data_IF_817265045064
#
_entry.id   IF_817265045064
#
_cell.length_a   1.000
_cell.length_b   1.000
_cell.length_c   1.000
_cell.angle_alpha   90.00
_cell.angle_beta   90.00
_cell.angle_gamma   90.00
#
_symmetry.space_group_name_H-M   'P 1'
#
loop_
_entity.id
_entity.type
_entity.pdbx_description
1 polymer ?
#
# COMPACT_ATOMS: atom_id res chain seq x y z
N UNK A 1 -8.02 -7.52 -6.05
CA UNK A 1 -9.06 -8.57 -6.07
C UNK A 1 -10.14 -8.17 -5.47
N UNK A 2 -11.15 -8.04 -6.35
CA UNK A 2 -12.57 -7.84 -6.11
C UNK A 2 -13.15 -8.70 -5.49
N UNK A 3 -13.50 -9.09 -4.26
CA UNK A 3 -14.61 -9.89 -3.51
C UNK A 3 -15.93 -9.13 -4.10
N UNK A 4 -17.13 -10.16 -4.34
CA UNK A 4 -18.41 -10.07 -4.23
C UNK A 4 -18.96 -10.45 -2.85
N UNK A 5 -19.27 -9.61 -1.90
CA UNK A 5 -20.02 -10.29 -0.38
C UNK A 5 -21.47 -10.15 -0.81
N UNK A 6 -22.05 -11.00 -0.49
CA UNK A 6 -23.76 -10.87 -0.21
C UNK A 6 -24.79 -10.27 0.58
N UNK A 7 -25.03 -9.07 0.32
CA UNK A 7 -25.27 -7.91 1.37
C UNK A 7 -27.03 -8.47 1.95
N UNK A 8 -27.74 -8.99 1.16
CA UNK A 8 -28.68 -9.94 1.61
C UNK A 8 -29.30 -10.56 0.87
N UNK A 9 -30.18 -11.81 1.18
CA UNK A 9 -30.59 -12.40 2.79
C UNK A 9 -29.50 -12.03 3.47
N UNK A 10 -29.48 -12.30 4.75
CA UNK A 10 -28.30 -12.97 5.82
C UNK A 10 -27.77 -13.91 5.55
N UNK A 11 -26.88 -14.44 5.31
CA UNK A 11 -26.36 -15.94 5.43
C UNK A 11 -25.81 -16.18 7.22
N UNK A 12 -26.74 -17.66 7.32
CA UNK A 12 -26.43 -17.73 8.30
C UNK A 12 -24.98 -18.49 8.99
N UNK A 13 -24.20 -18.11 9.78
CA UNK A 13 -22.65 -18.59 9.43
C UNK A 13 -22.78 -20.26 9.73
N UNK A 14 -22.31 -20.46 8.61
CA UNK A 14 -22.16 -22.18 8.95
C UNK A 14 -20.92 -22.28 10.25
N UNK A 15 -21.71 -22.74 11.95
CA UNK A 15 -21.18 -22.92 12.63
C UNK A 15 -20.16 -24.30 12.31
N UNK A 16 -19.02 -24.11 12.43
CA UNK A 16 -17.90 -25.15 12.15
C UNK A 16 -17.62 -25.34 13.72
N UNK A 17 -18.27 -25.41 14.39
CA UNK A 17 -17.70 -25.86 15.39
C UNK A 17 -18.76 -27.13 16.17
N UNK A 18 -18.54 -27.94 16.28
CA UNK A 18 -18.53 -29.44 16.73
C UNK A 18 -18.55 -29.05 18.09
N UNK A 19 -18.55 -28.10 18.96
CA UNK A 19 -18.82 -28.29 20.14
C UNK A 19 -20.00 -28.44 20.99
N UNK A 20 -20.35 -29.26 21.56
CA UNK A 20 -21.58 -29.01 22.73
C UNK A 20 -22.13 -27.68 22.38
N UNK A 21 -23.24 -27.30 21.91
CA UNK A 21 -23.98 -26.55 22.05
C UNK A 21 -24.53 -26.22 23.83
N UNK A 22 -23.87 -25.41 24.50
CA UNK A 22 -24.50 -25.18 25.82
C UNK A 22 -25.63 -24.17 25.32
N UNK A 23 -26.95 -24.65 25.41
CA UNK A 23 -28.30 -24.26 25.29
C UNK A 23 -28.26 -23.10 26.14
N UNK A 24 -27.67 -21.48 26.36
CA UNK A 24 -27.87 -20.78 27.32
C UNK A 24 -29.38 -19.67 26.85
N UNK A 25 -30.34 -20.17 27.33
CA UNK A 25 -31.48 -19.53 27.47
C UNK A 25 -31.32 -18.16 27.77
N UNK A 26 -31.41 -17.10 26.89
CA UNK A 26 -31.12 -15.92 27.20
C UNK A 26 -32.68 -15.07 27.57
N UNK A 27 -32.91 -14.45 28.55
CA UNK A 27 -34.30 -13.32 29.09
C UNK A 27 -34.00 -12.75 27.88
N UNK A 28 -34.85 -11.86 27.17
CA UNK A 28 -35.00 -10.81 26.45
C UNK A 28 -35.79 -9.93 27.30
N UNK A 29 -35.02 -8.25 27.15
CA UNK A 29 -36.23 -7.12 27.56
C UNK A 29 -36.14 -6.27 26.32
N UNK A 30 -36.82 -5.73 25.84
CA UNK A 30 -38.47 -5.52 26.13
C UNK A 30 -39.15 -7.13 25.20
N UNK A 31 -39.02 -7.43 24.45
CA UNK A 31 -38.99 -8.68 24.14
C UNK A 31 -37.88 -8.84 22.68
N UNK A 32 -37.44 -10.43 22.60
CA UNK A 32 -37.22 -10.36 21.07
C UNK A 32 -37.66 -9.90 19.63
N UNK A 33 -39.00 -9.96 19.16
CA UNK A 33 -39.12 -9.36 18.34
C UNK A 33 -38.52 -7.68 18.65
N UNK A 34 -39.00 -7.11 19.42
CA UNK A 34 -38.40 -5.71 19.31
C UNK A 34 -37.16 -5.37 19.63
N UNK A 35 -36.15 -5.96 19.53
CA UNK A 35 -34.46 -5.89 19.63
C UNK A 35 -34.51 -6.44 18.35
N UNK A 36 -34.84 -7.35 17.26
CA UNK A 36 -34.77 -7.90 16.07
C UNK A 36 -35.61 -6.09 15.11
N UNK A 37 -36.34 -6.10 15.18
CA UNK A 37 -36.58 -4.61 14.58
C UNK A 37 -35.86 -3.36 14.36
N UNK A 38 -35.13 -3.21 15.92
CA UNK A 38 -34.28 -2.30 15.98
C UNK A 38 -32.67 -2.67 15.25
N UNK A 39 -32.68 -3.62 15.91
CA UNK A 39 -31.12 -4.39 15.19
C UNK A 39 -30.96 -4.68 13.85
N UNK A 40 -32.01 -5.24 13.35
CA UNK A 40 -31.74 -5.36 11.96
C UNK A 40 -31.21 -4.19 10.89
N UNK A 41 -32.29 -3.02 11.03
CA UNK A 41 -31.61 -2.08 10.39
C UNK A 41 -30.30 -1.08 10.65
N UNK A 42 -29.95 -1.41 12.65
CA UNK A 42 -28.70 -0.65 12.88
C UNK A 42 -27.55 -1.74 12.22
N UNK A 43 -27.61 -2.91 12.03
CA UNK A 43 -26.57 -3.52 11.40
C UNK A 43 -26.52 -3.74 9.98
N UNK A 44 -27.69 -3.35 9.64
CA UNK A 44 -27.19 -3.05 7.73
C UNK A 44 -26.88 -1.87 7.62
N UNK A 45 -27.01 -0.80 8.29
CA UNK A 45 -26.42 0.45 8.71
C UNK A 45 -25.18 0.60 8.98
N UNK A 46 -24.56 0.03 9.77
CA UNK A 46 -22.95 -0.37 10.59
C UNK A 46 -22.49 -0.95 9.39
N UNK A 47 -22.96 -2.09 8.57
CA UNK A 47 -22.32 -3.17 7.54
C UNK A 47 -21.80 -2.39 6.07
N UNK A 48 -22.82 -1.60 5.93
CA UNK A 48 -22.59 -0.48 4.59
C UNK A 48 -21.75 0.81 4.81
N UNK A 49 -21.56 1.08 6.29
CA UNK A 49 -20.82 2.14 6.49
C UNK A 49 -19.16 1.65 6.77
N UNK A 50 -19.28 0.54 7.37
CA UNK A 50 -18.03 -0.37 7.23
C UNK A 50 -17.51 -0.57 5.98
N UNK A 51 -18.14 -1.16 5.11
CA UNK A 51 -17.63 -1.11 3.16
C UNK A 51 -17.22 0.37 3.31
N UNK A 52 -17.88 1.09 3.51
CA UNK A 52 -17.10 2.57 2.75
C UNK A 52 -15.81 2.63 3.30
N UNK A 53 -15.85 2.91 4.57
CA UNK A 53 -14.41 2.88 5.64
C UNK A 53 -13.38 2.20 5.57
N UNK A 54 -13.73 0.74 4.95
CA UNK A 54 -12.92 -0.32 4.59
C UNK A 54 -12.00 0.18 2.41
N UNK A 55 -13.35 0.59 2.26
CA UNK A 55 -12.80 1.14 0.40
C UNK A 55 -11.73 2.09 0.49
N UNK A 56 -12.36 3.27 1.97
CA UNK A 56 -11.34 4.25 1.67
C UNK A 56 -9.81 4.23 2.22
N UNK A 57 -9.79 3.57 3.18
CA UNK A 57 -8.99 3.13 4.05
C UNK A 57 -7.93 2.09 3.03
N UNK A 58 -8.42 1.26 1.95
CA UNK A 58 -7.70 0.36 1.16
C UNK A 58 -7.38 1.08 -0.22
N UNK A 59 -8.03 2.35 -0.22
CA UNK A 59 -7.51 3.55 -1.22
C UNK A 59 -6.21 3.95 -0.78
N UNK A 60 -6.48 4.28 0.76
CA UNK A 60 -5.28 5.31 1.57
C UNK A 60 -4.20 4.68 1.26
N UNK A 61 -4.30 3.45 1.99
CA UNK A 61 -3.35 2.36 1.76
C UNK A 61 -2.37 1.40 0.60
N UNK A 62 -3.24 1.42 -0.25
CA UNK A 62 -2.47 1.47 -2.05
C UNK A 62 -1.47 2.65 -2.30
N UNK A 63 -1.86 3.69 -1.96
CA UNK A 63 -1.65 5.31 -2.55
C UNK A 63 -0.35 5.38 -1.66
N UNK A 64 -0.44 5.39 -0.05
CA UNK A 64 0.81 5.07 0.44
C UNK A 64 1.56 3.84 -0.39
N UNK A 65 1.51 2.76 -0.44
CA UNK A 65 2.32 1.74 -1.06
C UNK A 65 3.28 2.42 -2.58
N UNK A 66 2.01 3.15 -2.98
CA UNK A 66 3.02 3.45 -4.39
C UNK A 66 3.73 4.32 -4.10
N UNK A 67 3.34 5.60 -3.29
CA UNK A 67 4.42 6.58 -2.90
C UNK A 67 5.53 6.03 -2.17
N UNK A 68 5.68 4.76 -1.17
CA UNK A 68 6.66 4.26 -1.01
C UNK A 68 7.83 3.63 -1.99
N UNK A 69 7.25 3.26 -2.55
CA UNK A 69 7.77 2.49 -4.09
C UNK A 69 8.01 3.61 -4.92
N UNK A 70 7.47 4.43 -5.06
CA UNK A 70 7.78 5.62 -6.01
C UNK A 70 9.37 6.30 -5.47
N UNK A 71 9.48 6.50 -3.74
CA UNK A 71 10.45 7.34 -3.31
C UNK A 71 11.97 6.06 -3.79
N UNK A 72 11.76 4.88 -3.24
CA UNK A 72 12.44 3.65 -3.15
C UNK A 72 13.00 3.70 -4.91
N UNK A 73 12.45 3.70 -5.87
CA UNK A 73 12.95 4.07 -6.83
C UNK A 73 13.29 5.57 -7.44
N UNK A 74 13.44 6.41 -6.63
CA UNK A 74 13.81 7.85 -7.21
C UNK A 74 14.96 7.72 -6.18
N UNK A 75 15.46 7.12 -5.08
CA UNK A 75 16.50 6.51 -4.24
C UNK A 75 17.75 6.01 -5.37
N UNK A 76 16.94 5.01 -5.95
CA UNK A 76 18.00 3.99 -6.01
C UNK A 76 18.78 4.96 -7.74
N UNK A 77 17.50 5.93 -8.48
CA UNK A 77 17.87 6.84 -9.37
C UNK A 77 18.80 7.81 -9.48
N UNK A 78 18.59 8.52 -8.39
CA UNK A 78 19.67 9.68 -7.69
C UNK A 78 21.11 8.73 -7.41
N UNK A 79 21.48 7.63 -6.82
CA UNK A 79 22.37 6.73 -6.43
C UNK A 79 23.32 6.42 -8.13
N UNK A 80 22.39 6.39 -8.86
CA UNK A 80 23.08 6.16 -10.53
C UNK A 80 23.61 7.27 -10.93
N UNK A 81 22.57 8.22 -10.63
CA UNK A 81 22.94 9.79 -11.43
C UNK A 81 24.58 10.20 -10.64
N UNK A 82 24.61 9.82 -9.70
CA UNK A 82 25.57 10.30 -8.47
C UNK A 82 26.69 9.56 -9.03
N UNK A 83 26.28 8.45 -9.06
CA UNK A 83 27.92 7.67 -9.92
C UNK A 83 28.56 8.62 -11.48
N UNK A 84 27.39 7.98 -12.32
CA UNK A 84 27.25 8.85 -13.18
C UNK A 84 27.81 10.32 -13.49
N UNK A 85 27.60 11.15 -12.48
CA UNK A 85 28.63 12.47 -12.55
C UNK A 85 29.71 12.38 -12.07
N UNK A 86 30.08 11.42 -11.25
CA UNK A 86 31.55 11.85 -10.87
C UNK A 86 32.28 10.59 -11.87
N UNK A 87 31.77 10.12 -12.84
CA UNK A 87 32.55 9.17 -13.91
C UNK A 87 32.50 10.10 -14.56
N UNK A 88 31.78 10.78 -15.06
CA UNK A 88 31.56 11.94 -16.30
C UNK A 88 32.71 12.98 -15.94
N UNK A 89 32.56 13.57 -14.62
CA UNK A 89 33.76 14.54 -13.83
C UNK A 89 34.78 13.86 -14.13
N UNK A 90 35.22 12.76 -13.98
CA UNK A 90 36.60 12.34 -13.84
C UNK A 90 37.32 11.89 -15.38
N UNK A 91 36.13 11.33 -15.94
CA UNK A 91 36.22 11.72 -17.68
C UNK A 91 37.60 13.07 -18.36
N UNK A 92 35.91 13.92 -17.58
CA UNK A 92 36.47 15.49 -18.05
C UNK A 92 38.06 16.15 -17.51
N UNK A 93 38.23 15.51 -16.50
CA UNK A 93 39.71 15.87 -15.68
C UNK A 93 40.56 15.27 -16.59
N UNK A 94 40.43 13.94 -17.13
CA UNK A 94 41.34 13.29 -17.68
C UNK A 94 41.50 13.85 -18.85
N UNK A 95 40.58 13.90 -19.85
CA UNK A 95 40.62 14.79 -20.95
C UNK A 95 41.70 15.57 -20.73
N UNK A 96 41.20 16.47 -20.24
CA UNK A 96 42.24 18.13 -20.08
C UNK A 96 43.40 17.86 -19.38
N UNK A 97 43.62 16.70 -19.04
CA UNK A 97 45.16 16.59 -18.38
C UNK A 97 45.62 16.09 -19.75
N UNK A 98 45.17 15.31 -20.66
CA UNK A 98 45.68 14.91 -21.79
C UNK A 98 46.18 15.52 -22.53
N UNK A 99 45.31 16.72 -22.91
CA UNK A 99 45.30 17.82 -23.68
C UNK A 99 46.55 18.85 -23.51
N UNK A 100 46.76 18.83 -22.26
CA UNK A 100 47.86 19.74 -21.60
C UNK A 100 48.99 18.59 -21.71
N UNK A 101 49.15 17.42 -21.61
CA UNK A 101 50.25 16.88 -21.46
C UNK A 101 50.76 16.58 -23.03
N UNK A 102 49.88 16.35 -24.22
CA UNK A 102 49.96 16.13 -25.60
C UNK A 102 50.52 17.66 -25.99
N UNK A 103 49.80 18.35 -25.82
CA UNK A 103 50.23 19.86 -26.03
C UNK A 103 51.67 19.83 -25.71
N UNK A 104 52.32 19.81 -24.08
CA UNK A 104 53.45 20.20 -23.92
C UNK A 104 54.69 19.41 -24.31
N UNK A 105 54.04 18.20 -25.00
CA UNK A 105 54.93 17.42 -25.76
C UNK A 105 54.66 17.79 -27.43
N UNK A 106 54.13 18.37 -27.68
CA UNK A 106 54.28 18.66 -29.11
C UNK A 106 55.28 19.67 -28.94
N UNK A 107 55.44 21.14 -28.25
CA UNK A 107 55.70 21.82 -27.82
C UNK A 107 57.70 21.72 -27.44
N UNK A 108 57.58 20.51 -27.24
CA UNK A 108 58.85 20.00 -26.77
C UNK A 108 59.85 19.62 -28.15
N UNK A 109 58.94 18.64 -29.07
CA UNK A 109 59.62 18.05 -30.12
C UNK A 109 59.50 19.78 -31.30
N UNK A 110 59.00 20.59 -31.24
CA UNK A 110 59.40 21.79 -32.25
C UNK A 110 60.28 22.34 -31.60
#
# INVERSE_FOLDING_TARGET
VLVKDQFLPFRKPESKQKGKHILIDYIYEPGARQILDELIPKQLKIKFWKALLESNASEQGARMTAMEMATKNADDLLLSLELAYNRARQEAITNELLEIVSGAEALKKG
#
